data_IF_233192844436
#
_entry.id   IF_233192844436
#
_cell.length_a   1.000
_cell.length_b   1.000
_cell.length_c   1.000
_cell.angle_alpha   90.00
_cell.angle_beta   90.00
_cell.angle_gamma   90.00
#
_symmetry.space_group_name_H-M   'P 1'
#
loop_
_entity.id
_entity.type
_entity.pdbx_description
1 polymer ?
#
# COMPACT_ATOMS: atom_id res chain seq x y z
N UNK A 1 -18.09 -14.22 -9.75
CA UNK A 1 -16.90 -14.96 -9.42
C UNK A 1 -16.03 -14.05 -10.31
N UNK A 2 -16.35 -13.64 -11.25
CA UNK A 2 -16.12 -12.77 -12.73
C UNK A 2 -15.59 -11.71 -11.57
N UNK A 3 -16.85 -11.11 -11.14
CA UNK A 3 -16.57 -9.59 -10.57
C UNK A 3 -15.93 -9.55 -8.83
N UNK A 4 -15.78 -10.67 -8.49
CA UNK A 4 -14.71 -10.69 -7.79
C UNK A 4 -13.17 -10.39 -8.09
N UNK A 5 -12.95 -10.93 -9.35
CA UNK A 5 -11.83 -11.39 -9.43
C UNK A 5 -11.37 -9.57 -10.12
N UNK A 6 -12.08 -8.93 -10.75
CA UNK A 6 -12.14 -7.48 -11.39
C UNK A 6 -11.73 -6.78 -10.35
N UNK A 7 -13.28 -6.72 -9.13
CA UNK A 7 -12.37 -5.77 -7.42
C UNK A 7 -11.20 -5.61 -7.45
N UNK A 8 -10.73 -7.31 -7.10
CA UNK A 8 -9.32 -7.32 -6.84
C UNK A 8 -7.92 -6.70 -7.18
N UNK A 9 -8.31 -6.92 -8.58
CA UNK A 9 -7.02 -6.76 -10.28
C UNK A 9 -7.43 -4.87 -10.25
N UNK A 10 -8.55 -4.27 -10.29
CA UNK A 10 -8.87 -2.92 -9.94
C UNK A 10 -8.58 -2.20 -9.00
N UNK A 11 -8.42 -2.94 -7.53
CA UNK A 11 -7.91 -2.57 -6.31
C UNK A 11 -6.28 -2.73 -6.14
N UNK A 12 -5.85 -3.66 -7.13
CA UNK A 12 -4.57 -4.04 -6.97
C UNK A 12 -3.83 -3.24 -7.59
N UNK A 13 -4.01 -2.82 -8.91
CA UNK A 13 -4.06 -1.47 -10.27
C UNK A 13 -3.94 -0.41 -9.31
N UNK A 14 -5.00 0.06 -8.91
CA UNK A 14 -4.84 1.52 -7.92
C UNK A 14 -3.83 1.68 -7.62
N UNK A 15 -3.71 0.27 -6.39
CA UNK A 15 -2.62 0.83 -5.31
C UNK A 15 -1.26 0.56 -6.26
N UNK A 16 -1.00 -0.32 -7.01
CA UNK A 16 0.17 -0.06 -7.47
C UNK A 16 0.46 1.42 -8.03
N UNK A 17 -0.05 2.19 -9.25
CA UNK A 17 -0.15 3.58 -9.81
C UNK A 17 -0.53 4.23 -8.41
N UNK A 18 -0.94 4.58 -7.67
CA UNK A 18 -0.26 5.03 -6.58
C UNK A 18 0.48 5.20 -5.47
N UNK A 19 1.27 4.13 -5.16
CA UNK A 19 2.35 3.95 -4.97
C UNK A 19 3.53 4.06 -5.62
N UNK A 20 3.71 3.84 -6.74
CA UNK A 20 4.72 3.82 -7.47
C UNK A 20 4.71 5.06 -7.85
N UNK A 21 4.13 6.06 -7.95
CA UNK A 21 3.99 7.29 -8.60
C UNK A 21 4.01 8.29 -7.61
N UNK A 22 3.56 8.27 -6.54
CA UNK A 22 3.30 8.47 -5.26
C UNK A 22 4.59 8.64 -4.45
N UNK A 23 5.46 7.54 -4.92
CA UNK A 23 6.38 7.36 -3.91
C UNK A 23 7.52 8.00 -4.74
N UNK A 24 7.57 7.67 -5.98
CA UNK A 24 8.53 8.44 -7.27
C UNK A 24 8.37 10.19 -6.76
N UNK A 25 7.22 10.87 -6.80
CA UNK A 25 6.96 12.26 -6.65
C UNK A 25 7.61 12.33 -4.49
N UNK A 26 7.33 11.75 -4.22
CA UNK A 26 7.84 12.20 -2.32
C UNK A 26 9.20 11.92 -2.45
N UNK A 27 10.22 10.92 -3.17
CA UNK A 27 11.46 10.70 -3.14
C UNK A 27 12.12 11.88 -4.01
N UNK A 28 11.30 12.61 -5.09
CA UNK A 28 11.91 13.61 -5.90
C UNK A 28 12.17 14.66 -4.77
N UNK A 29 10.87 14.99 -3.66
CA UNK A 29 11.22 16.26 -3.44
C UNK A 29 12.35 16.12 -1.72
N UNK A 30 12.62 14.90 -1.69
CA UNK A 30 13.95 14.65 -0.70
C UNK A 30 14.98 13.21 -1.26
N UNK A 31 15.64 14.29 -2.18
CA UNK A 31 16.69 13.83 -3.38
C UNK A 31 17.92 13.39 -2.23
N UNK A 32 17.83 14.28 -1.41
CA UNK A 32 19.11 14.28 -0.55
C UNK A 32 19.01 13.70 0.88
N UNK A 33 18.39 13.09 0.62
CA UNK A 33 17.81 12.29 2.05
C UNK A 33 18.52 10.55 2.00
N UNK A 34 18.80 10.27 0.69
CA UNK A 34 19.33 9.09 0.57
C UNK A 34 20.53 9.09 0.77
N UNK A 35 21.26 8.18 1.49
CA UNK A 35 22.92 8.50 2.06
C UNK A 35 23.71 7.42 0.99
N UNK A 36 24.99 7.49 0.94
CA UNK A 36 25.83 7.29 -0.12
C UNK A 36 25.86 5.78 -0.64
N UNK A 37 25.03 4.46 0.57
CA UNK A 37 24.74 3.78 0.42
C UNK A 37 23.63 3.29 0.34
N UNK A 38 23.20 3.87 -0.32
CA UNK A 38 21.66 4.03 -0.16
C UNK A 38 20.57 3.62 0.94
N UNK A 39 20.91 3.97 2.02
CA UNK A 39 19.70 3.77 3.61
C UNK A 39 19.29 4.96 3.33
N UNK A 40 18.01 5.21 3.79
CA UNK A 40 17.02 5.68 3.76
C UNK A 40 16.69 5.70 5.43
N UNK A 41 16.77 6.98 6.02
CA UNK A 41 17.30 7.05 7.64
C UNK A 41 15.74 8.34 7.89
N UNK A 42 15.96 9.12 6.58
CA UNK A 42 15.02 10.90 7.02
C UNK A 42 13.54 10.21 7.46
N UNK A 43 13.11 10.45 8.67
CA UNK A 43 12.21 10.32 9.17
C UNK A 43 10.63 10.94 8.34
N UNK A 44 10.69 12.19 8.06
CA UNK A 44 10.15 13.13 7.44
C UNK A 44 9.49 12.25 6.27
N UNK A 45 10.49 11.58 5.59
CA UNK A 45 10.14 11.00 3.88
C UNK A 45 9.83 9.45 4.39
N UNK A 46 10.21 8.89 5.46
CA UNK A 46 9.50 7.53 5.97
C UNK A 46 8.22 8.10 6.23
N UNK A 47 7.70 8.63 6.92
CA UNK A 47 6.51 9.17 7.69
C UNK A 47 5.52 9.49 6.14
N UNK A 48 5.91 10.16 5.48
CA UNK A 48 5.06 10.34 4.09
C UNK A 48 4.90 9.02 3.32
N UNK A 49 6.16 8.62 3.31
CA UNK A 49 5.56 7.06 2.44
C UNK A 49 4.64 6.56 3.07
N UNK A 50 4.84 5.74 4.38
CA UNK A 50 3.79 5.32 5.68
C UNK A 50 2.13 6.19 5.38
N UNK A 51 2.16 7.04 4.86
CA UNK A 51 0.93 8.53 4.99
C UNK A 51 0.45 7.95 3.18
N UNK A 52 1.40 7.68 2.37
CA UNK A 52 1.30 7.66 1.13
C UNK A 52 0.78 6.27 0.63
N UNK A 53 1.39 4.87 1.67
CA UNK A 53 0.91 3.35 1.79
C UNK A 53 -0.18 3.80 2.59
N UNK A 54 -0.83 4.17 3.51
CA UNK A 54 -2.27 4.31 4.24
C UNK A 54 -3.41 4.80 3.02
N UNK A 55 -3.02 6.03 2.55
CA UNK A 55 -4.11 6.38 1.26
C UNK A 55 -4.07 5.71 0.46
N UNK A 56 -3.31 5.01 -0.37
CA UNK A 56 -3.10 4.29 -1.13
C UNK A 56 -4.12 2.64 -1.06
N UNK A 57 -3.85 2.07 0.09
CA UNK A 57 -4.50 0.96 0.63
C UNK A 57 -6.10 1.27 0.84
N UNK A 58 -6.21 2.58 2.09
CA UNK A 58 -7.96 2.95 1.65
C UNK A 58 -8.60 2.69 0.31
N UNK A 59 -8.16 3.58 -0.52
CA UNK A 59 -8.82 4.10 -1.79
C UNK A 59 -8.36 2.49 -2.55
N UNK A 60 -7.70 1.39 -2.58
CA UNK A 60 -7.59 0.51 -3.23
C UNK A 60 -8.98 -0.24 -2.73
N UNK A 61 -9.18 -0.58 -1.26
CA UNK A 61 -9.96 -1.32 -0.70
C UNK A 61 -11.36 -0.95 -0.76
N UNK A 62 -11.51 0.61 -1.25
CA UNK A 62 -12.53 1.22 -1.65
C UNK A 62 -13.46 1.11 -3.27
N UNK A 63 -12.12 1.08 -3.79
CA UNK A 63 -12.44 0.58 -5.32
C UNK A 63 -13.03 -0.78 -5.49
N UNK A 64 -11.98 -1.52 -5.03
CA UNK A 64 -12.24 -3.16 -4.78
C UNK A 64 -13.84 -3.34 -4.79
N UNK A 65 -14.23 -2.64 -3.29
CA UNK A 65 -15.75 -2.65 -2.96
C UNK A 65 -16.82 -2.10 -3.69
N UNK A 66 -16.34 -1.43 -4.33
CA UNK A 66 -17.18 -0.26 -5.50
C UNK A 66 -17.66 -1.03 -6.99
N UNK A 67 -16.08 -1.61 -7.39
CA UNK A 67 -16.11 -2.82 -8.25
C UNK A 67 -17.16 -4.08 -8.13
N UNK A 68 -16.07 -4.92 -7.35
CA UNK A 68 -17.29 -5.71 -6.74
C UNK A 68 -18.92 -5.81 -6.54
N UNK A 69 -19.37 -4.68 -5.89
CA UNK A 69 -20.70 -4.37 -5.84
C UNK A 69 -21.78 -5.42 -4.92
N UNK A 70 -20.89 -5.33 -4.32
CA UNK A 70 -21.12 -6.83 -3.37
C UNK A 70 -21.28 -5.83 -1.61
N UNK A 71 -21.88 -6.82 -0.85
CA UNK A 71 -22.28 -6.46 0.39
C UNK A 71 -21.81 -6.90 1.21
N UNK A 72 -20.26 -7.31 1.11
CA UNK A 72 -19.68 -8.30 2.17
C UNK A 72 -18.13 -7.86 1.78
N UNK A 73 -17.42 -7.83 2.70
CA UNK A 73 -15.55 -7.58 2.35
C UNK A 73 -14.76 -8.16 1.89
N UNK A 74 -15.48 -9.39 1.48
CA UNK A 74 -14.44 -10.79 0.67
C UNK A 74 -13.74 -10.24 -0.03
N UNK A 75 -13.99 -9.12 -1.01
CA UNK A 75 -12.96 -8.06 -2.28
C UNK A 75 -11.86 -7.55 -1.65
N UNK A 76 -12.41 -6.80 -0.49
CA UNK A 76 -11.48 -5.78 0.21
C UNK A 76 -10.44 -7.27 1.36
N UNK A 77 -10.72 -7.92 1.97
CA UNK A 77 -9.95 -8.93 2.57
C UNK A 77 -8.84 -9.97 1.67
N UNK A 78 -9.67 -10.45 0.44
CA UNK A 78 -8.65 -10.92 -0.39
C UNK A 78 -7.53 -10.19 -0.88
N UNK A 79 -7.84 -8.45 -1.56
CA UNK A 79 -7.03 -8.03 -2.03
C UNK A 79 -6.08 -7.35 -1.12
N UNK A 80 -6.38 -7.02 0.44
CA UNK A 80 -5.21 -6.94 1.89
C UNK A 80 -4.51 -7.89 1.88
N UNK A 81 -5.13 -9.45 1.87
CA UNK A 81 -4.10 -10.22 1.97
C UNK A 81 -2.54 -10.35 0.79
N UNK A 82 -3.69 -10.08 -0.46
CA UNK A 82 -2.78 -10.01 -1.44
C UNK A 82 -1.24 -8.91 -1.13
N UNK A 83 -2.27 -7.47 -1.08
CA UNK A 83 -1.17 -6.31 -0.99
C UNK A 83 -0.36 -6.65 0.18
N UNK A 84 -0.57 -7.54 1.03
CA UNK A 84 0.37 -7.81 2.44
C UNK A 84 1.52 -8.40 1.96
N UNK A 85 0.96 -9.92 1.30
CA UNK A 85 1.98 -11.15 0.69
C UNK A 85 2.90 -10.19 -0.11
N UNK A 86 2.51 -9.39 -1.20
CA UNK A 86 3.19 -8.27 -2.48
C UNK A 86 4.00 -7.65 -1.34
N UNK A 87 3.27 -6.58 -0.55
CA UNK A 87 4.09 -6.21 0.41
C UNK A 87 5.77 -6.94 1.69
N UNK A 88 5.15 -7.90 1.74
CA UNK A 88 6.45 -8.57 2.52
C UNK A 88 7.54 -9.26 1.70
N UNK A 89 7.31 -9.28 0.44
CA UNK A 89 8.48 -9.25 -1.23
C UNK A 89 8.79 -8.05 -1.27
N UNK A 90 8.37 -7.06 -1.39
CA UNK A 90 8.72 -5.92 -1.89
C UNK A 90 9.89 -5.26 -0.72
N UNK A 91 9.11 -5.47 0.98
CA UNK A 91 10.58 -4.83 1.95
C UNK A 91 11.25 -5.86 2.54
N UNK A 92 11.01 -7.05 1.86
CA UNK A 92 12.39 -7.71 2.17
C UNK A 92 13.64 -7.48 1.32
N UNK A 93 13.39 -6.93 -0.11
CA UNK A 93 14.26 -6.21 -1.28
C UNK A 93 15.03 -4.84 -0.28
N UNK A 94 14.44 -4.64 0.55
CA UNK A 94 15.40 -3.32 1.29
C UNK A 94 15.47 -3.26 2.73
N UNK A 95 15.30 -4.55 2.95
CA UNK A 95 15.80 -4.94 4.81
C UNK A 95 16.99 -4.33 5.41
N UNK A 96 18.10 -4.28 4.26
CA UNK A 96 19.06 -3.37 4.90
C UNK A 96 19.40 -2.02 4.54
N UNK A 97 18.46 -1.90 3.97
CA UNK A 97 18.91 -0.06 3.95
C UNK A 97 17.44 0.95 4.17
N UNK A 98 16.71 0.18 4.61
CA UNK A 98 15.57 0.89 5.16
C UNK A 98 14.87 -0.07 6.98
N UNK A 99 14.75 1.34 7.88
CA UNK A 99 14.46 0.86 9.44
C UNK A 99 13.61 -0.17 9.99
N UNK A 100 13.89 -0.73 10.43
CA UNK A 100 12.82 -1.94 11.08
C UNK A 100 11.46 -1.64 10.67
N UNK A 101 11.42 -0.53 12.01
CA UNK A 101 10.05 0.32 12.06
C UNK A 101 9.53 0.51 11.65
N UNK A 102 10.05 1.30 10.12
CA UNK A 102 9.61 1.39 8.84
C UNK A 102 8.60 0.06 8.38
N UNK A 103 9.24 -0.55 8.25
CA UNK A 103 8.75 -2.54 7.16
C UNK A 103 7.58 -2.65 8.27
N UNK A 104 7.76 -2.82 9.51
CA UNK A 104 6.66 -2.89 10.36
C UNK A 104 5.02 -2.38 10.14
N UNK A 105 5.39 -0.91 10.21
CA UNK A 105 4.33 -0.05 10.26
C UNK A 105 3.72 -0.15 8.51
N UNK A 106 4.61 -0.48 7.75
CA UNK A 106 3.95 -0.71 6.55
C UNK A 106 3.18 -2.00 6.09
N UNK A 107 3.76 -3.17 6.70
CA UNK A 107 2.97 -3.92 6.76
C UNK A 107 1.91 -3.89 7.48
N UNK A 108 2.00 -3.96 8.86
CA UNK A 108 0.55 -4.23 8.99
C UNK A 108 -0.19 -3.08 9.12
N UNK A 109 -0.02 -1.76 8.66
CA UNK A 109 -1.25 -0.80 8.04
C UNK A 109 -1.88 -1.04 6.45
N UNK A 110 -1.41 -2.66 5.84
CA UNK A 110 -1.50 -2.76 4.25
C UNK A 110 -3.39 -3.50 4.50
N UNK A 111 -3.32 -4.55 5.05
CA UNK A 111 -4.27 -5.40 5.82
C UNK A 111 -5.60 -3.98 6.43
N UNK A 112 -5.47 -3.45 7.74
CA UNK A 112 -6.28 -2.85 8.12
C UNK A 112 -7.05 -1.67 7.36
N UNK A 113 -6.01 -1.14 6.41
CA UNK A 113 -6.40 0.16 5.58
C UNK A 113 -7.04 0.10 4.56
N UNK A 114 -6.74 -1.71 4.03
CA UNK A 114 -7.67 -1.82 2.73
C UNK A 114 -8.82 -2.06 2.92
N UNK A 115 -9.28 -2.88 4.73
CA UNK A 115 -10.49 -3.29 4.94
C UNK A 115 -11.43 -1.80 5.41
N UNK A 116 -10.66 -0.79 5.73
CA UNK A 116 -11.18 0.49 6.44
C UNK A 116 -11.62 0.84 4.72
N UNK A 117 -10.90 0.96 4.37
CA UNK A 117 -11.46 1.60 2.29
C UNK A 117 -12.62 0.73 2.05
N UNK A 118 -12.67 -0.63 2.26
CA UNK A 118 -13.78 -1.39 1.51
C UNK A 118 -14.84 -0.71 2.91
N UNK A 119 -14.64 -0.82 4.39
CA UNK A 119 -16.19 -0.24 5.08
C UNK A 119 -16.91 0.73 5.13
N UNK A 120 -15.60 1.61 4.16
CA UNK A 120 -16.34 3.25 3.85
C UNK A 120 -17.09 3.32 2.60
N UNK A 121 -16.95 2.00 1.76
CA UNK A 121 -17.65 2.00 0.97
C UNK A 121 -19.30 1.16 1.09
N UNK A 122 -19.63 0.09 1.82
CA UNK A 122 -20.15 -0.46 2.03
C UNK A 122 -21.90 0.27 2.96
#
# INVERSE_FOLDING_TARGET
>A
MIRLGLAVIAGFVLWSALWLGGSALVRAFFADAVAGDGSVSDRRLLLLLLLLALIASIGAGYLALLVAQATGLRAAWILGVLLLVVGIGVQSQYWAVLPLWYHLNFLILLLPATLLGGWLRM
#
